data_IF_860690047555
#
_entry.id   IF_860690047555
#
_cell.length_a   1.000
_cell.length_b   1.000
_cell.length_c   1.000
_cell.angle_alpha   90.00
_cell.angle_beta   90.00
_cell.angle_gamma   90.00
#
_symmetry.space_group_name_H-M   'P 1'
#
loop_
_entity.id
_entity.type
_entity.pdbx_description
1 polymer ?
#
# COMPACT_ATOMS: atom_id res chain seq x y z
N UNK A 1 31.73 27.15 -10.40
CA UNK A 1 31.80 26.01 -9.43
C UNK A 1 31.97 26.65 -8.03
N UNK A 2 30.68 26.50 -7.80
CA UNK A 2 30.95 26.44 -6.08
C UNK A 2 29.37 26.05 -5.49
N UNK A 3 29.14 24.49 -5.02
CA UNK A 3 28.31 24.53 -3.90
C UNK A 3 27.84 24.82 -2.88
N UNK A 4 26.51 25.91 -2.85
CA UNK A 4 26.68 26.21 -0.94
C UNK A 4 26.39 25.23 -0.31
N UNK A 5 27.21 25.00 0.66
CA UNK A 5 26.74 23.68 1.67
C UNK A 5 25.70 23.95 2.52
N UNK A 6 24.75 22.78 2.54
CA UNK A 6 23.64 22.76 3.40
C UNK A 6 23.80 22.69 4.98
N UNK A 7 23.04 23.84 5.39
CA UNK A 7 23.41 24.24 6.93
C UNK A 7 22.45 22.96 7.40
N UNK A 8 23.08 22.43 8.67
CA UNK A 8 22.64 21.38 9.85
C UNK A 8 21.63 22.04 10.75
N UNK A 9 20.62 22.03 10.57
CA UNK A 9 19.72 22.55 11.97
C UNK A 9 20.41 21.24 13.36
N UNK A 10 20.27 22.28 14.51
CA UNK A 10 21.12 21.65 15.76
C UNK A 10 19.79 21.32 16.75
N UNK A 11 19.30 20.34 16.69
CA UNK A 11 18.16 19.80 17.98
C UNK A 11 18.91 20.72 18.74
N UNK A 12 17.92 21.51 19.82
CA UNK A 12 18.60 21.87 21.17
C UNK A 12 17.47 21.66 21.83
N UNK A 13 17.41 20.32 22.60
CA UNK A 13 17.18 19.49 23.49
C UNK A 13 16.07 19.88 24.73
N UNK A 14 16.45 21.26 25.19
CA UNK A 14 16.08 22.11 26.56
C UNK A 14 14.63 23.14 26.26
N UNK A 15 14.09 22.62 25.26
CA UNK A 15 12.88 23.58 25.21
C UNK A 15 11.95 22.11 25.05
N UNK A 16 11.12 21.81 25.96
CA UNK A 16 10.02 20.68 25.97
C UNK A 16 8.72 21.45 25.34
N UNK A 17 8.78 22.73 24.79
CA UNK A 17 7.97 23.10 24.24
C UNK A 17 7.93 23.53 22.40
N UNK A 18 9.09 23.01 22.19
CA UNK A 18 9.06 22.68 20.81
C UNK A 18 8.64 21.83 19.92
N UNK A 19 8.82 21.00 20.70
CA UNK A 19 8.69 19.41 20.15
C UNK A 19 6.92 19.09 19.70
N UNK A 20 5.90 19.83 20.45
CA UNK A 20 4.62 19.22 19.98
C UNK A 20 4.02 19.82 18.93
N UNK A 21 4.82 21.17 18.49
CA UNK A 21 3.68 22.12 17.65
C UNK A 21 4.23 21.51 15.79
N UNK A 22 5.17 21.06 15.48
CA UNK A 22 6.06 21.14 14.28
C UNK A 22 5.95 19.45 13.34
N UNK A 23 4.91 18.90 13.09
CA UNK A 23 4.28 17.83 12.89
C UNK A 23 3.18 18.49 12.18
N UNK A 24 3.14 19.34 11.10
CA UNK A 24 2.25 19.77 10.76
C UNK A 24 0.54 19.44 10.08
N UNK A 25 -0.49 20.34 10.50
CA UNK A 25 -1.78 19.70 10.26
C UNK A 25 -2.06 19.49 9.05
N UNK A 26 -1.11 19.84 7.94
CA UNK A 26 -1.42 19.50 6.59
C UNK A 26 -0.61 18.53 6.17
N UNK A 27 -0.43 17.19 6.95
CA UNK A 27 -0.32 16.04 6.49
C UNK A 27 -0.62 15.19 5.23
N UNK A 28 -0.74 15.08 4.17
CA UNK A 28 -1.45 14.81 3.16
C UNK A 28 -1.99 13.51 3.66
N UNK A 29 -0.82 12.46 4.13
CA UNK A 29 -1.15 11.12 4.18
C UNK A 29 -2.04 10.79 5.31
N UNK A 30 -2.18 11.65 6.29
CA UNK A 30 -2.56 11.70 7.47
C UNK A 30 -4.19 11.54 7.15
N UNK A 31 -4.56 13.19 6.22
CA UNK A 31 -5.86 13.52 5.92
C UNK A 31 -6.41 12.48 4.73
N UNK A 32 -5.92 11.42 4.26
CA UNK A 32 -6.17 10.40 3.60
C UNK A 32 -6.29 9.21 4.26
N UNK A 33 -5.84 9.07 5.24
CA UNK A 33 -6.29 8.35 6.34
C UNK A 33 -7.76 8.83 6.95
N UNK A 34 -8.21 9.52 7.09
CA UNK A 34 -8.85 10.36 7.73
C UNK A 34 -10.33 9.61 6.62
N UNK A 35 -10.11 10.10 5.45
CA UNK A 35 -10.83 10.05 4.18
C UNK A 35 -11.59 8.53 4.38
N UNK A 36 -10.08 7.47 4.63
CA UNK A 36 -10.69 6.26 4.39
C UNK A 36 -11.79 5.83 5.32
N UNK A 37 -11.33 6.09 6.92
CA UNK A 37 -11.77 5.87 8.03
C UNK A 37 -13.62 6.33 7.75
N UNK A 38 -13.57 7.41 7.15
CA UNK A 38 -14.37 8.19 7.31
C UNK A 38 -15.51 7.96 6.08
N UNK A 39 -15.11 7.62 4.99
CA UNK A 39 -15.72 7.35 3.74
C UNK A 39 -17.34 6.36 3.87
N UNK A 40 -18.04 6.58 3.70
CA UNK A 40 -19.85 6.76 3.38
C UNK A 40 -19.48 5.27 1.97
N UNK A 41 -21.01 4.10 2.70
CA UNK A 41 -21.05 2.95 1.76
C UNK A 41 -20.93 3.38 0.35
N UNK A 42 -21.02 4.46 -0.68
CA UNK A 42 -21.20 4.85 -1.91
C UNK A 42 -20.33 5.87 -2.28
N UNK A 43 -19.28 6.46 -2.08
CA UNK A 43 -17.79 7.48 -2.28
C UNK A 43 -16.83 6.44 -1.78
N UNK A 44 -16.22 6.69 -2.95
CA UNK A 44 -14.42 6.28 -3.14
C UNK A 44 -13.63 7.34 -2.25
N UNK A 45 -12.71 6.68 -1.64
CA UNK A 45 -11.83 8.02 -1.48
C UNK A 45 -10.57 8.20 -2.45
N UNK A 46 -10.75 9.80 -2.23
CA UNK A 46 -9.83 10.78 -3.97
C UNK A 46 -8.29 10.47 -3.23
N UNK A 47 -7.48 9.69 -3.95
CA UNK A 47 -6.24 10.12 -4.46
C UNK A 47 -5.36 10.23 -5.61
N UNK A 48 -4.61 11.36 -4.91
CA UNK A 48 -4.01 11.96 -6.13
C UNK A 48 -2.92 11.32 -6.83
N UNK A 49 -2.05 11.49 -7.58
CA UNK A 49 -0.52 11.16 -7.97
C UNK A 49 0.15 11.55 -7.08
N UNK A 50 0.21 12.32 -6.69
CA UNK A 50 1.80 12.93 -5.42
C UNK A 50 1.34 12.16 -4.54
N UNK A 51 -0.14 12.13 -3.76
CA UNK A 51 -0.26 11.38 -2.20
C UNK A 51 -0.27 9.48 -2.64
N UNK A 52 -0.72 9.33 -3.98
CA UNK A 52 -0.28 7.83 -3.57
C UNK A 52 1.32 7.14 -3.91
N UNK A 53 2.35 8.47 -4.57
CA UNK A 53 3.52 8.40 -4.28
C UNK A 53 4.26 8.42 -3.05
N UNK A 54 3.44 8.81 -2.29
CA UNK A 54 3.94 9.01 -0.64
C UNK A 54 3.41 7.68 -0.19
N UNK A 55 2.21 7.12 -0.54
CA UNK A 55 2.05 6.12 0.45
C UNK A 55 3.26 4.64 0.33
N UNK A 56 3.25 4.01 1.07
CA UNK A 56 4.44 2.62 1.04
C UNK A 56 3.96 2.18 -0.04
N UNK A 57 5.18 1.46 -0.86
CA UNK A 57 4.94 0.11 -1.91
C UNK A 57 4.14 -0.87 -1.46
N UNK A 58 4.52 -1.59 -0.27
CA UNK A 58 4.07 -2.51 0.68
C UNK A 58 2.81 -2.28 0.74
N UNK A 59 2.31 -0.92 0.88
CA UNK A 59 0.40 -1.10 1.52
C UNK A 59 -0.52 -0.81 0.26
N UNK A 60 0.30 -0.97 -0.79
CA UNK A 60 -0.68 -0.63 -1.97
C UNK A 60 -0.98 -1.36 -2.99
N UNK A 61 -1.62 -2.29 -3.42
CA UNK A 61 -2.10 -2.97 -4.49
C UNK A 61 -2.15 -2.57 -5.79
N UNK A 62 -1.58 -2.69 -6.77
CA UNK A 62 -2.17 -2.21 -8.31
C UNK A 62 -2.63 -3.43 -9.17
N UNK A 63 -3.95 -3.42 -8.94
CA UNK A 63 -4.08 -4.27 -10.29
C UNK A 63 -4.41 -3.28 -11.26
N UNK A 64 -3.92 -3.93 -12.04
CA UNK A 64 -3.85 -3.72 -13.96
C UNK A 64 -4.71 -4.30 -14.62
N UNK A 65 -5.40 -3.67 -15.39
CA UNK A 65 -6.83 -3.93 -15.98
C UNK A 65 -5.73 -4.95 -17.37
N UNK A 66 -5.92 -5.98 -18.12
CA UNK A 66 -5.44 -6.45 -19.31
C UNK A 66 -5.61 -6.14 -20.56
N UNK A 67 -7.30 -5.34 -20.12
CA UNK A 67 -7.94 -4.53 -21.42
C UNK A 67 -6.73 -3.27 -21.20
N UNK A 68 -6.69 -2.81 -23.15
CA UNK A 68 -6.32 -1.65 -23.14
C UNK A 68 -7.22 -0.64 -22.86
N UNK A 69 -6.70 0.04 -22.21
CA UNK A 69 -8.05 1.48 -22.19
C UNK A 69 -8.58 1.64 -21.06
N UNK A 70 -8.43 0.82 -20.30
CA UNK A 70 -9.37 0.36 -18.53
C UNK A 70 -8.18 1.16 -17.55
N UNK A 71 -8.52 1.57 -16.98
CA UNK A 71 -7.66 2.25 -15.47
C UNK A 71 -7.18 1.24 -15.13
N UNK A 72 -5.80 1.49 -14.19
CA UNK A 72 -5.72 0.25 -13.31
C UNK A 72 -6.34 0.96 -12.02
N UNK A 73 -6.97 -0.54 -11.35
CA UNK A 73 -7.64 -0.07 -10.14
C UNK A 73 -6.40 -0.09 -8.67
N UNK A 74 -6.51 1.04 -7.83
CA UNK A 74 -5.49 0.67 -6.53
C UNK A 74 -6.27 0.40 -5.16
N UNK A 75 -5.81 -0.51 -4.13
CA UNK A 75 -6.35 -0.92 -3.20
C UNK A 75 -5.03 -0.70 -2.07
N UNK A 76 -5.53 0.14 -1.07
CA UNK A 76 -4.87 0.17 -0.24
C UNK A 76 -4.89 -0.61 0.97
N UNK A 77 -3.59 -1.79 1.81
CA UNK A 77 -3.99 -2.16 2.50
C UNK A 77 -4.42 -1.74 3.93
N UNK A 78 -5.27 -1.87 4.59
CA UNK A 78 -5.64 -1.44 5.91
C UNK A 78 -4.75 -2.04 7.27
N UNK A 79 -4.30 -3.47 6.94
CA UNK A 79 -3.50 -3.84 7.69
C UNK A 79 -2.35 -4.42 7.30
N UNK A 80 -1.67 -3.90 7.00
CA UNK A 80 -0.07 -3.96 6.13
C UNK A 80 0.26 -5.22 6.82
N UNK A 81 0.64 -5.89 7.98
CA UNK A 81 1.07 -7.17 8.94
C UNK A 81 0.55 -8.26 8.09
N UNK A 82 -1.23 -8.24 7.56
CA UNK A 82 -2.28 -9.23 6.57
C UNK A 82 -1.57 -9.42 5.79
N UNK A 83 -0.64 -10.11 5.39
CA UNK A 83 -0.09 -10.34 3.44
C UNK A 83 -1.74 -10.36 3.05
N UNK A 84 -1.25 -10.35 1.80
CA UNK A 84 -2.52 -10.28 0.72
C UNK A 84 -1.61 -10.96 -0.76
N UNK A 85 -2.48 -12.45 -1.39
CA UNK A 85 -2.32 -12.92 -2.23
C UNK A 85 -3.02 -12.11 -3.73
N UNK A 86 -2.44 -11.75 -4.96
CA UNK A 86 -2.96 -11.60 -5.57
C UNK A 86 -3.00 -13.27 -6.99
N UNK A 87 -3.84 -13.31 -7.70
CA UNK A 87 -3.68 -14.71 -8.49
C UNK A 87 -3.68 -13.79 -9.51
N UNK A 88 -2.83 -13.94 -10.71
CA UNK A 88 -2.50 -13.63 -11.85
C UNK A 88 -3.59 -13.55 -12.64
N UNK A 89 -4.24 -14.68 -12.66
CA UNK A 89 -4.78 -15.52 -13.58
C UNK A 89 -6.43 -14.83 -13.73
N UNK A 90 -7.02 -14.56 -12.47
CA UNK A 90 -8.14 -14.41 -11.93
C UNK A 90 -8.26 -13.03 -11.25
N UNK A 91 -7.36 -12.15 -11.15
CA UNK A 91 -6.80 -10.99 -10.44
C UNK A 91 -7.47 -11.21 -9.39
N UNK A 92 -8.10 -12.33 -8.62
CA UNK A 92 -8.93 -12.17 -7.27
C UNK A 92 -7.14 -11.87 -6.00
N UNK A 93 -7.95 -11.05 -5.26
CA UNK A 93 -6.71 -10.92 -4.06
C UNK A 93 -7.34 -12.05 -2.93
N UNK A 94 -6.94 -12.41 -1.59
CA UNK A 94 -6.90 -13.10 -0.66
C UNK A 94 -6.40 -13.30 0.19
N UNK A 95 -6.38 -13.63 1.21
CA UNK A 95 -5.75 -12.95 2.77
C UNK A 95 -4.51 -14.02 2.07
N UNK A 96 -3.31 -13.89 2.65
CA UNK A 96 -2.27 -14.52 2.43
C UNK A 96 -2.22 -16.28 3.06
N UNK A 97 -2.46 -16.21 4.57
CA UNK A 97 -2.44 -17.92 5.23
C UNK A 97 -3.42 -18.44 4.44
N UNK A 98 -4.77 -17.98 4.37
CA UNK A 98 -6.56 -18.58 3.85
C UNK A 98 -5.34 -19.12 2.34
N UNK A 99 -5.04 -18.44 1.58
CA UNK A 99 -4.37 -19.06 0.08
C UNK A 99 -3.66 -19.98 0.34
N UNK A 100 -2.55 -19.96 1.18
CA UNK A 100 -1.73 -20.64 1.46
C UNK A 100 -2.33 -22.18 1.88
N UNK A 101 -3.11 -22.25 2.88
CA UNK A 101 -3.76 -22.91 3.03
C UNK A 101 -4.88 -23.98 2.15
N UNK A 102 -5.50 -22.65 1.51
CA UNK A 102 -6.21 -23.67 0.27
C UNK A 102 -5.39 -24.34 -0.79
N UNK A 103 -4.35 -23.48 -1.19
CA UNK A 103 -3.54 -23.63 -1.90
C UNK A 103 -2.33 -25.16 -1.75
N UNK A 104 -2.30 -25.13 -0.74
CA UNK A 104 -1.77 -26.99 -0.35
C UNK A 104 -2.35 -27.74 -0.18
N UNK A 105 -3.64 -27.63 -0.28
CA UNK A 105 -4.73 -29.14 -0.43
C UNK A 105 -5.28 -28.58 -1.70
N UNK A 106 -5.36 -27.97 -2.36
CA UNK A 106 -6.05 -28.08 -3.48
C UNK A 106 -4.82 -27.89 -5.16
N UNK A 107 -3.86 -27.34 -4.58
CA UNK A 107 -2.73 -27.23 -5.47
C UNK A 107 -3.39 -26.53 -6.53
N UNK A 108 -3.94 -25.43 -6.19
CA UNK A 108 -4.30 -24.54 -7.38
C UNK A 108 -5.33 -23.80 -6.59
N UNK A 109 -4.98 -22.26 -7.17
CA UNK A 109 -6.06 -21.26 -7.06
C UNK A 109 -7.65 -21.62 -6.14
N UNK A 110 -7.94 -21.13 -5.73
CA UNK A 110 -8.86 -22.08 -4.97
C UNK A 110 -10.26 -21.13 -5.82
N UNK A 111 -10.36 -20.02 -6.32
CA UNK A 111 -11.41 -19.42 -7.37
C UNK A 111 -11.74 -20.38 -8.81
N UNK A 112 -10.26 -20.40 -9.44
CA UNK A 112 -9.79 -20.51 -11.00
C UNK A 112 -9.25 -21.75 -11.30
N UNK A 113 -8.63 -22.22 -10.35
CA UNK A 113 -8.42 -23.32 -10.00
C UNK A 113 -6.77 -23.33 -11.23
N UNK A 114 -6.23 -22.20 -11.56
CA UNK A 114 -4.94 -22.18 -12.53
C UNK A 114 -4.09 -22.75 -11.08
N UNK A 115 -2.75 -23.36 -11.66
CA UNK A 115 -1.79 -24.12 -10.94
C UNK A 115 -0.27 -23.56 -11.23
N UNK A 116 -0.01 -22.13 -11.64
CA UNK A 116 0.89 -21.38 -12.01
C UNK A 116 1.17 -20.63 -11.01
N UNK A 117 2.03 -21.05 -9.64
CA UNK A 117 2.77 -21.04 -8.60
C UNK A 117 3.76 -19.58 -8.70
N UNK A 118 4.49 -19.56 -10.36
CA UNK A 118 4.80 -18.48 -10.43
C UNK A 118 4.69 -17.23 -10.84
N UNK A 119 3.02 -17.51 -10.90
CA UNK A 119 2.10 -15.92 -11.09
C UNK A 119 1.51 -15.85 -10.06
N UNK A 120 1.97 -16.36 -8.93
CA UNK A 120 1.57 -15.24 -7.64
C UNK A 120 2.29 -14.31 -7.20
N UNK A 121 1.72 -12.90 -7.60
CA UNK A 121 2.48 -11.08 -6.71
C UNK A 121 2.26 -11.50 -5.06
N UNK A 122 2.77 -12.22 -4.76
CA UNK A 122 3.19 -12.25 -3.01
C UNK A 122 3.63 -10.64 -2.79
N UNK A 123 3.11 -10.24 -1.46
CA UNK A 123 3.03 -8.82 -1.22
C UNK A 123 4.37 -8.88 0.08
N UNK A 124 5.16 -9.47 0.16
CA UNK A 124 6.14 -10.02 1.65
C UNK A 124 6.88 -8.68 0.94
N UNK A 125 7.54 -8.09 2.01
CA UNK A 125 8.83 -7.44 2.17
C UNK A 125 9.88 -8.73 1.99
N UNK A 126 10.83 -8.63 1.03
CA UNK A 126 12.11 -8.98 1.04
C UNK A 126 12.90 -8.39 2.15
N UNK A 127 12.80 -8.96 3.20
CA UNK A 127 14.07 -8.56 4.23
C UNK A 127 15.19 -9.46 3.87
N UNK A 128 16.63 -8.56 3.35
CA UNK A 128 17.34 -9.30 3.22
C UNK A 128 17.98 -9.74 4.18
#
# INVERSE_FOLDING_TARGET
>A
TERAFGGGNVLNFDNEDDIEDNIGSDDPLRQFQEQLLSVEKDKLPMCSRQLLALLPPGEVIVRRSAFPGVRARYYRLMMPDQGVVVCRSCTRMFGEEEFELEYLKLGCCPFCRSRDADDLQWSYPLSD
#
